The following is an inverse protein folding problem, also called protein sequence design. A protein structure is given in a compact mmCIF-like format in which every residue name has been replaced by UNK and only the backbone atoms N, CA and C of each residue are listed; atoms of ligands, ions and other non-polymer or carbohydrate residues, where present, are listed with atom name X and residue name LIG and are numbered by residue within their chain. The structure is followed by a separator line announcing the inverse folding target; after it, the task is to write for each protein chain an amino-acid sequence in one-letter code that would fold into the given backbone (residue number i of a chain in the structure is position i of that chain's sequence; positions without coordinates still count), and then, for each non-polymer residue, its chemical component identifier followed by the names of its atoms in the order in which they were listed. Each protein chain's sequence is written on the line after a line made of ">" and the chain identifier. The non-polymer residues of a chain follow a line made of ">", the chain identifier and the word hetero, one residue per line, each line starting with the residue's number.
data_IF_954264312442
#
_entry.id   IF_954264312442
#
_cell.length_a   1.000
_cell.length_b   1.000
_cell.length_c   1.000
_cell.angle_alpha   90.00
_cell.angle_beta   90.00
_cell.angle_gamma   90.00
#
_symmetry.space_group_name_H-M   'P 1'
#
loop_
_entity.id
_entity.type
_entity.pdbx_description
1 polymer ?
#
# COMPACT_ATOMS: atom_id res chain seq x y z
N UNK A 1 -19.95 -1.70 12.06
CA UNK A 1 -19.60 -1.12 10.31
C UNK A 1 -18.18 -0.28 10.70
N UNK A 2 -17.53 -1.67 9.60
CA UNK A 2 -16.14 -1.23 9.26
C UNK A 2 -16.13 0.03 8.70
N UNK A 3 -15.60 1.45 9.35
CA UNK A 3 -15.89 2.77 8.64
C UNK A 3 -14.28 2.56 8.19
N UNK A 4 -14.07 1.99 6.60
CA UNK A 4 -12.89 2.17 6.05
C UNK A 4 -12.82 3.68 5.81
N UNK A 5 -11.69 4.46 6.29
CA UNK A 5 -11.15 6.02 6.39
C UNK A 5 -11.15 5.88 4.81
N UNK A 6 -11.63 6.19 3.94
CA UNK A 6 -11.79 7.15 2.54
C UNK A 6 -10.15 7.40 2.41
N UNK A 7 -9.28 6.34 1.92
CA UNK A 7 -8.41 6.75 1.40
C UNK A 7 -8.09 7.89 0.39
N UNK A 8 -7.67 8.98 0.05
CA UNK A 8 -7.49 10.04 -1.10
C UNK A 8 -7.82 9.18 -2.32
N UNK A 9 -8.86 9.76 -3.04
CA UNK A 9 -9.23 9.18 -4.20
C UNK A 9 -8.10 9.18 -5.37
N UNK A 10 -8.18 10.23 -5.65
CA UNK A 10 -7.34 11.05 -6.48
C UNK A 10 -5.81 11.71 -6.56
N UNK A 11 -5.28 12.02 -5.58
CA UNK A 11 -4.59 12.72 -5.13
C UNK A 11 -2.95 12.48 -5.99
N UNK A 12 -2.17 12.84 -6.45
CA UNK A 12 -0.78 12.74 -7.09
C UNK A 12 -0.28 12.48 -6.01
N UNK A 13 0.01 11.36 -4.68
CA UNK A 13 0.99 11.04 -3.80
C UNK A 13 2.57 11.73 -4.33
N UNK A 14 3.24 12.54 -3.17
CA UNK A 14 4.71 12.40 -3.05
C UNK A 14 5.34 10.79 -2.56
N UNK A 15 6.39 10.63 -3.32
CA UNK A 15 7.17 9.56 -3.34
C UNK A 15 8.28 9.96 -2.35
N UNK A 16 8.44 9.32 -1.36
CA UNK A 16 9.88 9.72 -0.32
C UNK A 16 11.11 9.24 -1.38
N UNK A 17 12.39 9.13 -0.84
CA UNK A 17 13.59 8.58 -1.37
C UNK A 17 13.53 7.15 -0.92
N UNK A 18 13.38 7.01 0.38
CA UNK A 18 13.13 5.21 0.81
C UNK A 18 12.17 4.96 0.24
N UNK A 19 11.06 5.02 0.32
CA UNK A 19 9.57 4.45 -0.76
C UNK A 19 10.10 4.25 -2.23
N UNK A 20 10.76 4.87 -2.66
CA UNK A 20 11.36 4.86 -4.13
C UNK A 20 12.57 3.53 -4.08
N UNK A 21 13.62 4.16 -2.83
CA UNK A 21 14.55 2.72 -2.59
C UNK A 21 14.06 1.28 -2.48
N UNK A 22 12.93 0.98 -1.66
CA UNK A 22 12.45 -0.17 -1.09
C UNK A 22 11.68 -0.64 -2.35
N UNK A 23 10.83 0.45 -3.11
CA UNK A 23 10.40 -0.15 -4.37
C UNK A 23 10.96 -1.15 -5.32
N UNK A 24 12.04 -0.21 -5.48
CA UNK A 24 13.22 -0.27 -6.78
C UNK A 24 13.78 -2.58 -6.13
N UNK A 25 14.00 -2.20 -4.92
CA UNK A 25 14.68 -3.66 -4.28
C UNK A 25 13.09 -4.81 -4.39
N UNK A 26 12.17 -4.50 -4.04
CA UNK A 26 10.92 -5.08 -3.26
C UNK A 26 9.97 -5.33 -4.48
N UNK A 27 9.88 -4.60 -5.49
CA UNK A 27 8.69 -4.82 -6.10
C UNK A 27 8.71 -5.86 -7.11
N UNK A 28 7.95 -6.71 -7.99
CA UNK A 28 8.08 -7.55 -8.92
C UNK A 28 8.34 -6.90 -9.77
N UNK A 29 7.71 -5.16 -10.27
CA UNK A 29 7.98 -4.66 -11.30
C UNK A 29 8.09 -3.40 -10.96
N UNK A 30 9.60 -3.33 -11.03
CA UNK A 30 10.45 -2.09 -10.18
C UNK A 30 10.80 -0.72 -11.18
N UNK A 31 10.18 -1.09 -12.69
CA UNK A 31 10.34 -0.15 -13.35
C UNK A 31 8.14 0.54 -13.96
N UNK A 32 7.45 -0.10 -12.65
CA UNK A 32 6.51 0.59 -13.14
C UNK A 32 6.08 1.67 -11.58
N UNK A 33 5.77 3.07 -12.24
CA UNK A 33 5.73 4.20 -11.02
C UNK A 33 4.71 3.78 -9.75
N UNK A 34 5.84 4.01 -8.60
CA UNK A 34 4.91 3.48 -7.69
C UNK A 34 3.54 4.71 -7.30
N UNK A 35 3.80 5.93 -7.88
CA UNK A 35 2.41 6.94 -8.31
C UNK A 35 1.27 5.95 -8.53
N UNK A 36 1.75 5.19 -9.73
CA UNK A 36 0.44 4.60 -10.59
C UNK A 36 0.14 3.26 -9.86
N UNK A 37 1.03 2.96 -9.15
CA UNK A 37 0.41 1.84 -8.37
C UNK A 37 -0.13 1.87 -7.17
N UNK A 38 0.16 3.31 -6.76
CA UNK A 38 -0.99 3.52 -5.58
C UNK A 38 -2.35 4.03 -6.21
N UNK A 39 -2.70 4.14 -7.61
CA UNK A 39 -3.93 4.71 -7.89
C UNK A 39 -4.49 3.04 -8.59
N UNK A 40 -3.99 2.35 -8.92
CA UNK A 40 -4.21 0.71 -8.84
C UNK A 40 -4.49 0.13 -7.90
N UNK A 41 -4.16 0.33 -6.90
CA UNK A 41 -3.84 -0.29 -5.51
C UNK A 41 -5.36 -0.09 -4.58
N UNK A 42 -5.90 -1.17 -4.05
CA UNK A 42 -7.24 -1.27 -3.40
C UNK A 42 -7.17 -0.85 -2.52
N UNK A 43 -7.17 0.02 -1.24
CA UNK A 43 -7.77 0.52 0.21
C UNK A 43 -8.00 -0.35 0.87
N UNK A 44 -6.86 -0.90 2.23
CA UNK A 44 -7.67 -1.85 2.71
C UNK A 44 -6.73 -1.37 4.29
N UNK A 45 -7.60 -1.93 5.35
CA UNK A 45 -7.07 -1.97 6.76
C UNK A 45 -5.44 -2.39 6.60
N UNK A 46 -4.63 -2.61 7.37
CA UNK A 46 -3.30 -2.65 7.83
C UNK A 46 -3.14 -2.75 9.16
N UNK A 47 -3.22 -4.15 9.60
CA UNK A 47 -3.21 -4.27 11.12
C UNK A 47 -1.97 -3.30 11.82
N UNK A 48 -0.72 -3.88 10.91
CA UNK A 48 0.72 -3.19 11.22
C UNK A 48 0.99 -1.84 11.12
N UNK A 49 -0.22 -1.19 10.55
CA UNK A 49 0.43 0.51 10.34
C UNK A 49 0.27 0.87 11.61
N UNK A 50 1.70 2.04 11.45
CA UNK A 50 2.20 2.50 12.50
C UNK A 50 2.88 3.89 11.62
N UNK A 51 2.61 4.78 12.74
CA UNK A 51 2.54 6.40 12.54
C UNK A 51 4.03 6.66 11.83
N UNK A 52 4.56 7.13 10.65
CA UNK A 52 3.60 8.47 10.22
C UNK A 52 3.07 7.69 8.96
N UNK A 53 2.63 6.10 8.73
CA UNK A 53 1.55 6.10 7.93
C UNK A 53 0.26 5.88 8.41
N UNK A 54 -0.61 6.81 7.59
CA UNK A 54 -2.01 6.90 8.07
C UNK A 54 -3.02 6.01 6.99
N UNK A 55 -2.55 5.73 6.20
CA UNK A 55 -3.19 4.96 4.97
C UNK A 55 -2.51 3.62 4.19
N UNK A 56 -3.24 2.82 4.14
CA UNK A 56 -2.91 1.17 3.46
C UNK A 56 -3.20 0.96 2.53
N UNK A 57 -2.86 0.58 1.32
CA UNK A 57 -3.68 -0.02 -0.46
C UNK A 57 -2.67 -0.96 -0.53
N UNK A 58 -3.30 -1.78 -0.72
CA UNK A 58 -2.53 -2.94 -1.50
C UNK A 58 -2.98 -3.57 -3.03
N UNK A 59 -1.07 -3.08 -3.85
CA UNK A 59 -1.58 -3.39 -4.98
C UNK A 59 -1.29 -5.13 -5.45
N UNK A 60 -2.32 -5.44 -5.90
CA UNK A 60 -2.38 -6.89 -6.08
C UNK A 60 -1.36 -7.06 -7.35
N UNK A 61 -0.64 -6.04 -8.52
CA UNK A 61 -0.31 -6.96 -9.28
C UNK A 61 1.48 -7.23 -8.63
N UNK A 62 2.00 -5.90 -7.82
CA UNK A 62 3.32 -6.31 -7.21
C UNK A 62 3.17 -7.25 -6.05
N UNK A 63 2.16 -7.44 -5.65
CA UNK A 63 1.58 -7.95 -4.05
C UNK A 63 2.32 -7.05 -3.36
N UNK A 64 2.01 -5.97 -3.31
CA UNK A 64 2.95 -4.80 -2.25
C UNK A 64 1.81 -4.37 -1.56
N UNK A 65 1.82 -4.07 -0.49
CA UNK A 65 1.19 -3.10 1.03
C UNK A 65 1.95 -1.77 0.82
N UNK A 66 0.89 -0.62 0.05
CA UNK A 66 1.21 0.75 0.01
C UNK A 66 1.37 1.57 0.87
N UNK A 67 2.07 1.96 1.98
CA UNK A 67 2.21 2.87 3.02
C UNK A 67 2.08 4.55 2.92
N UNK A 68 0.74 5.43 3.15
CA UNK A 68 1.03 6.32 2.76
C UNK A 68 0.36 7.69 4.12
N UNK A 69 1.95 8.22 4.45
CA UNK A 69 1.66 9.15 5.76
C UNK A 69 0.57 10.42 5.43
N UNK A 70 -0.06 10.91 6.32
CA UNK A 70 -1.06 11.64 6.81
C UNK A 70 -0.74 13.01 5.19
N UNK A 71 0.26 13.36 5.06
CA UNK A 71 0.62 14.64 4.10
C UNK A 71 0.49 13.87 2.79
N UNK A 72 -0.12 12.99 2.54
CA UNK A 72 -0.05 12.46 0.98
C UNK A 72 1.29 11.85 0.62
N UNK A 73 2.39 11.73 1.59
CA UNK A 73 3.48 10.95 1.09
C UNK A 73 3.63 9.04 0.93
N UNK A 74 3.94 8.79 0.33
CA UNK A 74 4.53 7.48 -0.35
C UNK A 74 5.26 6.88 1.27
N UNK A 75 5.59 6.57 2.10
CA UNK A 75 6.80 6.39 2.82
C UNK A 75 7.57 5.07 2.89
N UNK A 76 6.58 4.22 2.78
CA UNK A 76 7.34 2.80 2.33
C UNK A 76 6.09 1.62 1.49
N UNK A 77 7.16 0.57 1.08
CA UNK A 77 5.88 -0.21 0.56
C UNK A 77 6.57 -1.98 1.04
N UNK A 78 5.41 -2.38 0.99
CA UNK A 78 5.92 -4.11 2.09
C UNK A 78 5.34 -5.53 0.94
N UNK A 79 6.17 -6.13 0.58
CA UNK A 79 5.90 -7.40 0.07
C UNK A 79 5.01 -8.15 1.06
N UNK A 80 3.73 -8.66 0.73
CA UNK A 80 2.40 -9.08 1.38
C UNK A 80 3.32 -10.71 1.90
N UNK A 81 3.63 -10.87 0.83
CA UNK A 81 4.11 -12.47 1.36
C UNK A 81 5.43 -12.22 2.35
N UNK A 82 6.00 -11.45 2.70
CA UNK A 82 6.96 -11.04 3.97
C UNK A 82 5.86 -10.75 5.40
N UNK A 83 4.80 -11.05 5.44
CA UNK A 83 4.02 -10.93 6.77
C UNK A 83 3.20 -11.95 7.29
N UNK A 84 2.99 -12.37 7.99
CA UNK A 84 2.55 -13.52 8.94
C UNK A 84 1.38 -14.03 8.16
N UNK A 85 0.99 -15.09 7.79
CA UNK A 85 -0.09 -16.13 6.88
C UNK A 85 -1.67 -15.15 7.69
N UNK A 86 -1.66 -14.92 8.54
CA UNK A 86 -2.94 -14.14 9.34
C UNK A 86 -2.88 -12.88 8.96
N UNK A 87 -1.81 -11.62 8.53
CA UNK A 87 -2.01 -10.45 8.12
C UNK A 87 -2.13 -10.54 6.85
N UNK A 88 -1.95 -11.61 5.79
CA UNK A 88 -2.05 -11.81 4.43
C UNK A 88 -3.58 -12.19 4.29
N UNK A 89 -3.79 -13.21 5.20
CA UNK A 89 -5.39 -13.45 5.05
C UNK A 89 -6.34 -12.28 5.21
N UNK A 90 -5.63 -11.44 5.95
CA UNK A 90 -6.39 -10.42 6.66
C UNK A 90 -6.87 -9.69 5.50
N UNK A 91 -5.52 -9.07 4.95
CA UNK A 91 -5.42 -7.95 3.55
C UNK A 91 -6.58 -8.54 2.70
N UNK A 92 -5.85 -9.78 2.03
CA UNK A 92 -6.67 -10.39 0.68
C UNK A 92 -8.56 -10.80 1.13
N UNK A 93 -8.69 -11.22 2.42
CA UNK A 93 -10.34 -10.90 2.88
C UNK A 93 -11.24 -9.59 2.68
N UNK A 94 -10.50 -8.83 2.68
CA UNK A 94 -10.52 -7.36 2.18
C UNK A 94 -10.61 -6.68 0.60
N UNK A 95 -9.71 -7.49 -0.28
CA UNK A 95 -9.74 -7.45 -1.63
C UNK A 95 -10.72 -8.45 -2.07
N UNK A 96 -12.06 -7.74 -2.21
CA UNK A 96 -13.23 -8.75 -2.76
C UNK A 96 -13.45 -8.58 -4.43
N UNK A 97 -13.20 -9.16 -5.42
CA UNK A 97 -13.34 -9.00 -6.25
C UNK A 97 -15.16 -8.82 -6.35
N UNK A 98 -15.58 -7.81 -7.15
CA UNK A 98 -16.78 -7.39 -7.54
C UNK A 98 -17.25 -8.36 -8.47
#
# INVERSE_FOLDING_TARGET
>A
MSTVTQSPRYTEISVSEHAYDRWTERSAQPKLNPRAAWLEAIPVEYPSINPPAKYARYHQETDLVLLVAGDDTLITCIPLSQRSVKEQQYVLSQVTDE
#
